data_IF_608779402090
#
_entry.id   IF_608779402090
#
_cell.length_a   1.000
_cell.length_b   1.000
_cell.length_c   1.000
_cell.angle_alpha   90.00
_cell.angle_beta   90.00
_cell.angle_gamma   90.00
#
_symmetry.space_group_name_H-M   'P 1'
#
loop_
_entity.id
_entity.type
_entity.pdbx_description
1 polymer ?
#
# COMPACT_ATOMS: atom_id res chain seq x y z
N UNK A 1 2.90 9.81 -12.91
CA UNK A 1 3.46 8.48 -12.98
C UNK A 1 4.26 8.44 -11.83
N UNK A 2 4.17 7.61 -11.10
CA UNK A 2 4.76 7.64 -9.64
C UNK A 2 5.50 6.14 -9.37
N UNK A 3 6.68 6.03 -8.58
CA UNK A 3 6.93 4.73 -8.26
C UNK A 3 6.16 4.24 -6.75
N UNK A 4 5.84 2.87 -6.91
CA UNK A 4 4.78 2.62 -5.94
C UNK A 4 5.69 1.23 -5.26
N UNK A 5 6.01 1.00 -3.90
CA UNK A 5 7.02 -0.12 -3.42
C UNK A 5 5.30 -0.85 -2.98
N UNK A 6 5.61 -2.16 -3.28
CA UNK A 6 4.81 -3.39 -2.51
C UNK A 6 5.45 -4.06 -1.94
N UNK A 7 5.25 -3.94 -0.43
CA UNK A 7 6.10 -4.49 0.66
C UNK A 7 4.90 -6.05 1.13
N UNK A 8 5.39 -6.96 0.83
CA UNK A 8 4.77 -9.01 1.10
C UNK A 8 3.39 -8.59 0.03
N UNK A 9 3.37 -7.96 -0.90
CA UNK A 9 2.57 -8.47 -2.02
C UNK A 9 2.77 -9.61 -2.52
N UNK A 10 2.01 -11.08 -2.72
CA UNK A 10 1.74 -12.08 -3.78
C UNK A 10 1.68 -11.53 -5.18
N UNK A 11 2.32 -12.52 -6.06
CA UNK A 11 2.40 -12.55 -7.31
C UNK A 11 1.13 -12.63 -7.63
N UNK A 12 0.18 -12.86 -7.12
CA UNK A 12 -1.53 -12.89 -7.71
C UNK A 12 -2.07 -11.47 -7.62
N UNK A 13 -1.76 -10.84 -6.41
CA UNK A 13 -2.53 -9.78 -5.93
C UNK A 13 -1.52 -8.24 -7.13
N UNK A 14 -0.06 -8.55 -7.06
CA UNK A 14 0.98 -8.11 -7.60
C UNK A 14 0.45 -7.62 -9.26
N UNK A 15 0.00 -8.89 -9.94
CA UNK A 15 -0.51 -8.49 -11.17
C UNK A 15 -1.44 -7.99 -11.64
N UNK A 16 -2.92 -8.25 -10.47
CA UNK A 16 -4.15 -7.09 -9.92
C UNK A 16 -3.61 -5.69 -10.20
N UNK A 17 -2.52 -5.59 -9.56
CA UNK A 17 -2.16 -4.15 -9.17
C UNK A 17 -1.75 -3.81 -10.56
N UNK A 18 -1.39 -4.28 -10.79
CA UNK A 18 -0.11 -3.87 -12.25
C UNK A 18 -1.64 -3.25 -13.42
N UNK A 19 -2.49 -4.13 -13.44
CA UNK A 19 -3.07 -3.69 -14.25
C UNK A 19 -3.95 -2.75 -13.94
N UNK A 20 -4.53 -2.49 -12.86
CA UNK A 20 -5.29 -1.52 -11.91
C UNK A 20 -4.92 -0.45 -11.84
N UNK A 21 -3.72 -0.55 -11.81
CA UNK A 21 -2.35 0.87 -11.51
C UNK A 21 -1.32 1.30 -12.56
N UNK A 22 -1.98 0.44 -14.05
CA UNK A 22 -0.85 0.67 -15.02
C UNK A 22 0.30 2.30 -15.70
N UNK A 23 -0.77 3.51 -14.81
CA UNK A 23 -0.12 4.61 -15.47
C UNK A 23 0.99 4.92 -14.30
N UNK A 24 1.32 3.73 -12.78
CA UNK A 24 2.23 4.03 -11.98
C UNK A 24 3.23 2.44 -11.92
N UNK A 25 4.47 2.87 -11.99
CA UNK A 25 5.48 2.10 -11.56
C UNK A 25 5.66 1.49 -10.28
N UNK A 26 5.47 -0.08 -10.41
CA UNK A 26 5.21 -0.70 -9.31
C UNK A 26 6.63 -1.40 -9.38
N UNK A 27 7.58 -1.47 -7.52
CA UNK A 27 8.50 -2.15 -7.19
C UNK A 27 8.26 -3.15 -6.47
N UNK A 28 9.64 -3.76 -5.82
CA UNK A 28 9.42 -4.96 -4.84
C UNK A 28 10.51 -4.86 -3.60
N UNK A 29 11.20 -3.58 -4.45
CA UNK A 29 12.76 -3.37 -3.41
C UNK A 29 12.61 -1.56 -3.89
N UNK A 30 12.80 -1.04 -2.84
CA UNK A 30 13.78 0.56 -3.15
C UNK A 30 14.81 0.73 -3.23
N UNK A 31 15.71 0.14 -4.05
CA UNK A 31 17.08 -0.39 -3.72
C UNK A 31 17.67 0.97 -4.63
N UNK A 32 16.81 1.64 -5.73
CA UNK A 32 16.96 2.75 -6.52
C UNK A 32 16.61 3.57 -6.22
N UNK A 33 15.46 4.15 -5.69
CA UNK A 33 15.10 5.76 -5.51
C UNK A 33 13.94 5.33 -4.67
N UNK A 34 13.65 6.18 -4.07
CA UNK A 34 12.42 6.49 -2.54
C UNK A 34 11.16 6.26 -3.45
N UNK A 35 10.33 5.55 -2.70
CA UNK A 35 8.89 5.07 -3.49
C UNK A 35 8.23 6.57 -2.91
N UNK A 36 7.25 6.52 -3.72
CA UNK A 36 6.31 7.77 -3.85
C UNK A 36 5.02 7.40 -2.49
N UNK A 37 5.02 6.43 -2.75
CA UNK A 37 3.73 5.50 -1.88
C UNK A 37 4.20 3.79 -1.69
N UNK A 38 3.78 3.49 -0.38
CA UNK A 38 4.27 1.83 -0.30
C UNK A 38 2.18 1.21 -0.35
N UNK A 39 2.36 0.56 -1.00
CA UNK A 39 1.33 -0.47 -0.43
C UNK A 39 1.69 -1.93 0.03
N UNK A 40 1.46 -2.10 1.24
CA UNK A 40 1.57 -3.27 1.72
C UNK A 40 0.47 -4.21 2.46
N UNK A 41 0.81 -5.43 2.05
CA UNK A 41 0.15 -6.72 2.66
C UNK A 41 0.48 -6.99 4.52
N UNK A 42 -0.46 -6.67 5.26
CA UNK A 42 -0.29 -6.22 6.77
C UNK A 42 -0.47 -7.62 7.28
N UNK A 43 -0.86 -8.49 6.53
CA UNK A 43 -1.00 -9.73 7.18
C UNK A 43 0.35 -10.55 6.87
N UNK A 44 1.24 -10.25 6.38
CA UNK A 44 2.52 -10.93 6.04
C UNK A 44 4.00 -10.06 6.15
N UNK A 45 3.46 -8.73 6.82
CA UNK A 45 4.63 -7.74 7.43
C UNK A 45 4.05 -7.36 8.94
N UNK A 46 4.81 -6.69 9.22
CA UNK A 46 4.67 -5.78 11.02
C UNK A 46 4.37 -4.69 10.20
N UNK A 47 3.15 -3.85 10.56
CA UNK A 47 2.75 -2.30 9.95
C UNK A 47 3.51 -1.44 10.89
N UNK A 48 3.71 -2.25 12.14
CA UNK A 48 5.20 -0.82 12.67
C UNK A 48 6.54 -0.67 12.01
N UNK A 49 6.82 -1.46 11.62
CA UNK A 49 8.13 -1.86 11.05
C UNK A 49 8.01 -1.05 9.45
N UNK A 50 6.97 -1.10 8.71
CA UNK A 50 6.77 -0.37 7.39
C UNK A 50 6.82 1.28 7.73
N UNK A 51 5.26 1.20 8.81
CA UNK A 51 5.36 2.65 9.05
C UNK A 51 6.83 3.69 9.39
N UNK A 52 7.66 2.29 10.30
CA UNK A 52 9.14 2.90 11.12
C UNK A 52 10.07 3.39 9.67
N UNK A 53 9.97 2.32 8.49
CA UNK A 53 10.93 3.09 7.33
C UNK A 53 10.35 3.90 6.80
N UNK A 54 9.40 4.37 6.31
CA UNK A 54 8.42 4.93 5.51
C UNK A 54 7.90 6.00 5.75
N UNK A 55 8.42 6.93 6.96
CA UNK A 55 7.71 8.12 8.00
C UNK A 55 6.78 9.13 7.54
N UNK A 56 7.60 9.35 6.38
CA UNK A 56 7.24 10.58 5.35
C UNK A 56 6.62 10.45 3.91
N UNK A 57 6.23 8.98 3.77
CA UNK A 57 5.60 8.32 2.42
C UNK A 57 4.37 7.50 2.95
N UNK A 58 3.23 8.10 1.93
CA UNK A 58 2.00 7.54 2.17
C UNK A 58 1.71 6.08 2.09
N UNK A 59 1.40 5.52 3.13
CA UNK A 59 1.12 4.00 3.47
C UNK A 59 -0.11 3.48 2.86
N UNK A 60 -0.41 2.92 2.24
CA UNK A 60 -1.46 1.84 2.18
C UNK A 60 -1.63 0.39 2.66
N UNK A 61 -2.86 0.18 3.77
CA UNK A 61 -2.06 -1.58 4.29
C UNK A 61 -3.61 -1.95 3.49
N UNK A 62 -3.31 -3.15 3.57
CA UNK A 62 -4.65 -4.17 3.35
C UNK A 62 -4.50 -5.97 3.75
N UNK A 63 -5.53 -6.05 4.08
CA UNK A 63 -5.71 -7.57 4.64
C UNK A 63 -6.75 -8.19 4.45
N UNK A 64 -6.97 -8.91 4.32
CA UNK A 64 -8.25 -10.14 4.57
C UNK A 64 -9.76 -9.18 5.43
N UNK A 65 -10.74 -8.96 4.99
CA UNK A 65 -11.63 -8.41 5.51
C UNK A 65 -11.89 -8.69 7.33
N UNK A 66 -11.63 -10.47 7.53
CA UNK A 66 -11.69 -10.91 8.46
C UNK A 66 -10.35 -10.72 9.90
N UNK A 67 -9.69 -9.93 8.67
CA UNK A 67 -8.31 -9.53 9.62
C UNK A 67 -8.60 -8.41 10.92
N UNK A 68 -9.20 -8.20 11.88
CA UNK A 68 -9.68 -7.15 12.03
C UNK A 68 -8.78 -6.90 12.98
N UNK A 69 -8.25 -7.32 13.90
CA UNK A 69 -7.12 -7.05 14.32
C UNK A 69 -5.96 -6.41 13.87
N UNK A 70 -5.27 -7.17 12.75
CA UNK A 70 -4.12 -6.53 11.85
C UNK A 70 -4.70 -5.19 11.04
N UNK A 71 -5.93 -4.90 10.83
CA UNK A 71 -6.07 -3.59 10.28
C UNK A 71 -6.32 -2.96 11.18
N UNK A 72 -6.46 -3.22 12.19
CA UNK A 72 -6.35 -2.01 13.29
C UNK A 72 -4.92 -1.96 13.78
N UNK A 73 -4.22 -2.64 13.64
CA UNK A 73 -2.60 -2.29 13.86
C UNK A 73 -2.14 -1.55 13.01
N UNK A 74 -2.62 -1.96 11.75
CA UNK A 74 -1.74 -0.81 10.97
C UNK A 74 -2.53 0.88 10.95
N UNK A 75 -3.87 0.91 11.19
CA UNK A 75 -4.15 1.80 11.67
C UNK A 75 -3.62 2.87 12.90
N UNK A 76 -3.24 1.98 14.01
CA UNK A 76 -2.51 2.52 14.88
C UNK A 76 -1.36 2.65 14.76
N UNK A 77 -0.75 2.04 13.30
CA UNK A 77 0.75 2.33 13.15
C UNK A 77 0.98 3.64 12.56
N UNK A 78 -0.38 4.05 12.18
CA UNK A 78 -0.18 5.38 11.44
C UNK A 78 -0.32 5.38 9.94
N UNK A 79 -0.71 4.14 9.05
CA UNK A 79 -0.66 4.05 8.24
C UNK A 79 -2.05 5.18 7.49
N UNK A 80 -1.75 5.46 6.67
CA UNK A 80 -2.58 6.70 5.46
C UNK A 80 -3.95 6.07 5.26
N UNK A 81 -4.10 4.98 4.59
CA UNK A 81 -5.49 4.64 4.32
C UNK A 81 -5.10 2.92 4.59
N UNK A 82 -6.19 1.81 5.59
CA UNK A 82 -6.52 0.83 5.54
C UNK A 82 -7.42 -0.24 4.82
N UNK A 83 -7.31 -0.96 3.97
CA UNK A 83 -8.84 -1.66 3.41
C UNK A 83 -8.57 -3.26 3.45
N UNK A 84 -9.85 -3.75 3.43
CA UNK A 84 -9.98 -4.86 3.23
C UNK A 84 -9.56 -4.98 1.65
N UNK A 85 -8.95 -6.15 1.06
CA UNK A 85 -8.15 -6.88 -0.21
C UNK A 85 -9.04 -6.35 -1.05
N UNK A 86 -10.42 -6.96 -1.28
CA UNK A 86 -11.19 -6.48 -2.32
C UNK A 86 -11.72 -5.40 -2.08
N UNK A 87 -11.97 -4.27 -1.36
CA UNK A 87 -11.99 -2.63 -1.36
C UNK A 87 -10.71 -1.85 -1.87
N UNK A 88 -9.38 -2.75 -1.85
CA UNK A 88 -8.41 -1.55 -2.46
C UNK A 88 -8.19 -2.84 -3.81
N UNK A 89 -9.21 -3.78 -3.87
CA UNK A 89 -8.98 -3.85 -5.44
C UNK A 89 -10.34 -3.18 -6.36
N UNK A 90 -11.57 -3.24 -6.23
CA UNK A 90 -12.55 -2.64 -6.38
C UNK A 90 -11.68 -0.60 -6.59
N UNK A 91 -11.25 -0.57 -5.98
CA UNK A 91 -10.80 1.27 -5.65
C UNK A 91 -9.29 1.53 -5.76
N UNK A 92 -8.83 1.03 -6.43
CA UNK A 92 -7.00 0.78 -6.23
C UNK A 92 -6.43 2.33 -6.74
N UNK A 93 -7.08 2.49 -8.29
CA UNK A 93 -6.56 3.78 -8.40
C UNK A 93 -7.36 4.80 -8.05
N UNK A 94 -8.57 4.91 -7.60
CA UNK A 94 -9.19 6.14 -6.74
C UNK A 94 -8.39 6.34 -5.22
N UNK A 95 -7.54 5.44 -4.78
CA UNK A 95 -7.28 5.46 -3.39
C UNK A 95 -5.86 5.90 -3.51
N UNK A 96 -5.03 5.66 -4.63
CA UNK A 96 -3.35 5.97 -4.95
C UNK A 96 -3.85 7.34 -5.38
N UNK A 97 -4.49 7.46 -6.31
CA UNK A 97 -4.68 8.93 -6.96
C UNK A 97 -4.79 10.01 -5.83
N UNK A 98 -5.91 9.59 -4.90
CA UNK A 98 -6.08 10.58 -3.90
C UNK A 98 -4.66 10.92 -2.89
N UNK A 99 -4.41 9.47 -2.71
CA UNK A 99 -2.90 10.16 -1.61
C UNK A 99 -2.24 10.46 -2.35
N UNK A 100 -1.78 10.48 -3.66
CA UNK A 100 -0.48 10.97 -4.51
C UNK A 100 -0.98 12.45 -4.91
N UNK A 101 -2.28 13.14 -4.71
CA UNK A 101 -2.48 14.22 -4.78
C UNK A 101 -1.75 15.16 -4.16
N UNK A 102 -1.03 16.32 -4.89
CA UNK A 102 -0.57 17.67 -4.17
C UNK A 102 -1.36 18.06 -3.03
N UNK A 103 -0.85 18.12 -2.08
CA UNK A 103 -1.59 19.01 -0.96
C UNK A 103 -1.57 20.62 -0.91
N UNK A 104 -2.95 21.24 -0.58
CA UNK A 104 -3.01 22.51 -1.28
C UNK A 104 -3.29 23.23 0.04
#
# INVERSE_FOLDING_TARGET
MATILLVGVDLFFRGKLDALLARHRLVTTDTIAEPELVIADISRIEPEEVADAYPDIPIVGFSNHTDTAGLRRANAAGFDQVLARSALQERAAEVIEELLAPVE
#
